data_IF_722807094684
#
_entry.id   IF_722807094684
#
_cell.length_a   1.000
_cell.length_b   1.000
_cell.length_c   1.000
_cell.angle_alpha   90.00
_cell.angle_beta   90.00
_cell.angle_gamma   90.00
#
_symmetry.space_group_name_H-M   'P 1'
#
loop_
_entity.id
_entity.type
_entity.pdbx_description
1 polymer ?
#
# COMPACT_ATOMS: atom_id res chain seq x y z
N UNK A 1 5.67 0.68 2.50
CA UNK A 1 4.89 -0.56 2.62
C UNK A 1 5.34 -1.60 1.60
N UNK A 2 5.18 -2.90 1.91
CA UNK A 2 5.53 -3.99 1.01
C UNK A 2 4.74 -3.88 -0.29
N UNK A 3 5.37 -4.28 -1.40
CA UNK A 3 4.82 -4.18 -2.74
C UNK A 3 3.86 -5.34 -3.02
N UNK A 4 2.75 -5.39 -2.28
CA UNK A 4 1.70 -6.38 -2.45
C UNK A 4 0.72 -5.96 -3.55
N UNK A 5 -0.39 -6.70 -3.73
CA UNK A 5 -1.46 -6.31 -4.64
C UNK A 5 -2.09 -4.98 -4.19
N UNK A 6 -2.14 -4.74 -2.87
CA UNK A 6 -2.61 -3.51 -2.28
C UNK A 6 -1.43 -2.61 -1.89
N UNK A 7 -0.39 -2.54 -2.73
CA UNK A 7 0.72 -1.60 -2.55
C UNK A 7 0.18 -0.17 -2.53
N UNK A 8 -0.48 0.21 -3.63
CA UNK A 8 -1.09 1.52 -3.83
C UNK A 8 -2.00 1.89 -2.65
N UNK A 9 -2.83 0.94 -2.22
CA UNK A 9 -3.81 1.14 -1.16
C UNK A 9 -3.08 1.36 0.17
N UNK A 10 -2.10 0.51 0.47
CA UNK A 10 -1.31 0.58 1.69
C UNK A 10 -0.60 1.93 1.82
N UNK A 11 0.08 2.39 0.76
CA UNK A 11 0.81 3.64 0.81
C UNK A 11 -0.13 4.85 0.84
N UNK A 12 -1.15 4.86 -0.03
CA UNK A 12 -2.05 6.00 -0.17
C UNK A 12 -2.90 6.21 1.09
N UNK A 13 -3.48 5.14 1.64
CA UNK A 13 -4.37 5.21 2.80
C UNK A 13 -3.62 4.86 4.08
N UNK A 14 -3.01 3.67 4.16
CA UNK A 14 -2.46 3.13 5.39
C UNK A 14 -0.99 3.53 5.60
N UNK A 15 -0.64 4.78 5.28
CA UNK A 15 0.70 5.32 5.49
C UNK A 15 1.68 4.89 4.40
N UNK A 16 1.93 3.59 4.27
#
# INVERSE_FOLDING_TARGET
CRAGPLQWLCEKYFGX
#
